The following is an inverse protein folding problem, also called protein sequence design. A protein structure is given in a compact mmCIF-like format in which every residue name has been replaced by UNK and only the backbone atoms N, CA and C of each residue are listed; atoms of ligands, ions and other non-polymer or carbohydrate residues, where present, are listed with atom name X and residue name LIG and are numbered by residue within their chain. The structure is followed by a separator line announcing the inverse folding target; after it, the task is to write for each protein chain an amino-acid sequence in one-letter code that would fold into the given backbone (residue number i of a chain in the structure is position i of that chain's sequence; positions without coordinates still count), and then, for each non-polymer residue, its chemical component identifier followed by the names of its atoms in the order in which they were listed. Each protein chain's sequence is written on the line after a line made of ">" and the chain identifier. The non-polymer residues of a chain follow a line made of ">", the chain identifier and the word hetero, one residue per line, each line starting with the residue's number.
data_IF_499680317065
#
_entry.id   IF_499680317065
#
_cell.length_a   1.000
_cell.length_b   1.000
_cell.length_c   1.000
_cell.angle_alpha   90.00
_cell.angle_beta   90.00
_cell.angle_gamma   90.00
#
_symmetry.space_group_name_H-M   'P 1'
#
loop_
_entity.id
_entity.type
_entity.pdbx_description
1 polymer ?
#
# COMPACT_ATOMS: atom_id res chain seq x y z
N UNK A 1 14.14 14.58 -2.21
CA UNK A 1 13.31 13.53 -2.88
C UNK A 1 12.10 13.87 -2.83
N UNK A 2 11.30 14.20 -3.90
CA UNK A 2 9.67 14.56 -3.97
C UNK A 2 9.14 13.45 -3.34
N UNK A 3 8.00 13.90 -3.07
CA UNK A 3 6.88 12.56 -2.34
C UNK A 3 5.99 12.29 -3.62
N UNK A 4 6.53 11.00 -3.31
CA UNK A 4 5.11 9.95 -4.76
C UNK A 4 3.88 10.05 -4.36
N UNK A 5 3.54 9.63 -3.34
CA UNK A 5 2.11 9.60 -2.87
C UNK A 5 1.94 10.23 -1.31
N UNK A 6 0.88 10.36 -1.31
CA UNK A 6 0.55 10.68 0.54
C UNK A 6 -0.60 9.51 0.69
N UNK A 7 -0.43 8.94 1.85
CA UNK A 7 -1.71 7.84 2.26
C UNK A 7 -1.72 8.80 3.52
N UNK A 8 -3.17 8.49 3.44
CA UNK A 8 -4.52 9.12 4.37
C UNK A 8 -5.08 8.39 4.83
N UNK A 9 -4.79 8.12 6.47
CA UNK A 9 -6.34 7.43 7.07
C UNK A 9 -6.76 7.98 8.47
N UNK A 10 -7.47 7.66 8.67
CA UNK A 10 -8.52 8.11 9.96
C UNK A 10 -7.54 8.93 11.04
N UNK A 11 -6.54 7.93 11.33
CA UNK A 11 -5.52 8.60 12.61
C UNK A 11 -4.18 8.30 11.95
N UNK A 12 -3.91 8.75 10.70
CA UNK A 12 -2.32 8.80 9.93
C UNK A 12 -2.17 9.27 8.92
N UNK A 13 -1.16 10.47 8.75
CA UNK A 13 -1.05 10.67 7.35
C UNK A 13 0.81 9.91 7.66
N UNK A 14 0.83 9.52 5.99
CA UNK A 14 1.87 8.86 5.60
C UNK A 14 2.78 9.29 4.44
N UNK A 15 3.85 10.52 4.24
CA UNK A 15 4.28 10.72 3.03
C UNK A 15 5.38 8.93 2.56
N UNK A 16 4.76 8.90 0.88
CA UNK A 16 5.53 7.96 0.60
C UNK A 16 6.66 8.81 -0.15
N UNK A 17 7.78 8.38 0.40
CA UNK A 17 8.70 8.86 -0.65
C UNK A 17 9.55 8.01 -1.25
N UNK A 18 9.24 6.21 -0.72
CA UNK A 18 10.02 5.69 -1.68
C UNK A 18 8.49 4.74 -3.01
N UNK A 19 9.43 3.85 -3.87
CA UNK A 19 8.65 3.44 -4.99
C UNK A 19 7.18 2.55 -3.94
N UNK A 20 7.41 1.49 -3.25
CA UNK A 20 6.73 0.44 -2.31
C UNK A 20 7.07 1.17 -1.00
N UNK A 21 5.65 0.65 -0.21
CA UNK A 21 5.28 1.18 1.08
C UNK A 21 4.62 -0.22 1.64
N UNK A 22 5.09 -0.52 2.47
CA UNK A 22 3.87 -1.91 3.29
C UNK A 22 3.81 -1.38 4.41
N UNK A 23 2.19 -2.13 4.56
CA UNK A 23 1.33 -1.47 5.69
C UNK A 23 1.12 -3.07 6.01
N UNK A 24 1.30 -2.70 7.87
CA UNK A 24 1.21 -3.93 8.66
C UNK A 24 0.87 -3.55 10.27
N UNK A 25 1.12 -4.87 10.83
CA UNK A 25 1.12 -4.69 12.09
C UNK A 25 2.99 -4.50 12.33
N UNK A 26 2.93 -3.55 13.16
CA UNK A 26 4.56 -3.66 13.89
C UNK A 26 5.22 -5.07 14.89
N UNK A 27 6.23 -5.42 14.81
CA UNK A 27 6.62 -6.64 15.71
C UNK A 27 7.68 -6.46 15.86
N UNK A 28 8.28 -7.44 16.49
CA UNK A 28 9.51 -7.65 16.95
C UNK A 28 10.45 -8.05 16.25
N UNK A 29 9.89 -8.72 14.88
CA UNK A 29 10.15 -9.77 13.88
C UNK A 29 10.16 -8.99 12.29
N UNK A 30 9.90 -7.90 12.19
CA UNK A 30 10.31 -7.16 11.05
C UNK A 30 9.09 -5.69 11.22
N UNK A 31 10.15 -4.34 10.60
CA UNK A 31 9.65 -3.20 10.44
C UNK A 31 8.61 -2.82 9.12
N UNK A 32 7.34 -1.91 9.15
CA UNK A 32 6.59 -1.82 8.43
C UNK A 32 6.60 -0.38 8.26
N UNK A 33 6.40 0.04 6.87
CA UNK A 33 6.48 1.74 6.42
C UNK A 33 4.98 2.22 7.58
N UNK A 34 3.81 1.81 7.58
CA UNK A 34 2.98 2.11 8.09
C UNK A 34 2.30 1.07 9.18
N UNK A 35 2.17 1.59 10.09
CA UNK A 35 1.65 -0.06 11.51
C UNK A 35 0.36 0.41 11.71
N UNK A 36 -0.61 0.02 11.54
CA UNK A 36 -1.61 -0.52 12.01
C UNK A 36 -2.15 -0.93 13.46
N UNK A 37 -1.63 -0.32 14.04
CA UNK A 37 -1.61 -1.04 15.61
C UNK A 37 -1.34 -2.40 15.70
N UNK A 38 -1.72 -2.52 17.16
CA UNK A 38 -1.33 -4.44 17.79
C UNK A 38 -2.08 -5.57 17.09
N UNK A 39 -3.46 -5.44 16.48
CA UNK A 39 -4.38 -6.45 16.21
C UNK A 39 -3.78 -7.75 15.43
N UNK A 40 -3.81 -8.71 16.08
CA UNK A 40 -3.88 -10.08 15.77
C UNK A 40 -4.64 -10.36 13.90
N UNK A 41 -5.41 -9.62 13.75
CA UNK A 41 -6.44 -9.70 12.59
C UNK A 41 -5.41 -9.06 11.24
N UNK A 42 -4.23 -8.06 12.02
CA UNK A 42 -3.65 -7.47 10.98
C UNK A 42 -1.90 -8.08 11.25
N UNK A 43 -1.56 -8.56 9.72
CA UNK A 43 -0.94 -9.12 9.21
C UNK A 43 0.56 -8.43 9.92
N UNK A 44 1.90 -8.89 10.04
CA UNK A 44 3.15 -8.29 10.24
C UNK A 44 3.38 -7.49 8.34
N UNK A 45 2.99 -8.35 7.77
CA UNK A 45 2.88 -7.52 6.46
C UNK A 45 1.46 -7.64 5.68
N UNK A 46 0.32 -6.93 5.70
CA UNK A 46 -0.98 -7.08 5.71
C UNK A 46 -1.14 -6.75 4.07
N UNK A 47 -0.36 -5.16 3.55
CA UNK A 47 -0.63 -5.11 2.11
C UNK A 47 0.49 -4.15 1.91
N UNK A 48 0.91 -3.82 1.16
CA UNK A 48 1.98 -3.47 -0.08
C UNK A 48 1.50 -2.46 -1.05
N UNK A 49 1.73 -1.37 -1.24
CA UNK A 49 1.27 -0.32 -2.05
C UNK A 49 1.98 0.34 -2.91
N UNK A 50 2.62 -0.42 -3.87
CA UNK A 50 3.56 0.14 -4.94
C UNK A 50 3.32 0.75 -6.06
N UNK A 51 4.16 1.84 -6.52
CA UNK A 51 4.06 2.06 -7.78
C UNK A 51 4.68 1.12 -9.21
N UNK A 52 3.99 1.23 -10.17
CA UNK A 52 5.15 0.98 -11.23
C UNK A 52 6.14 1.80 -11.82
N UNK A 53 7.11 1.56 -12.17
CA UNK A 53 8.18 2.45 -12.69
C UNK A 53 7.20 2.62 -13.86
N UNK A 54 6.39 3.56 -14.39
CA UNK A 54 6.07 4.32 -15.68
C UNK A 54 7.47 4.32 -16.40
N UNK A 55 8.45 3.81 -16.89
CA UNK A 55 9.38 3.72 -18.35
C UNK A 55 8.04 4.69 -19.22
N UNK A 56 7.93 5.86 -19.37
CA UNK A 56 7.51 6.57 -20.69
C UNK A 56 5.99 6.07 -20.84
N UNK A 57 5.42 6.72 -20.44
CA UNK A 57 3.56 6.66 -20.39
C UNK A 57 3.06 7.93 -19.65
N UNK A 58 4.05 8.53 -20.80
CA UNK A 58 3.07 10.56 -21.17
C UNK A 58 2.35 11.05 -20.21
N UNK A 59 1.91 10.53 -18.65
CA UNK A 59 1.43 11.23 -18.04
C UNK A 59 1.78 12.21 -17.11
N UNK A 60 2.06 13.14 -17.46
CA UNK A 60 2.38 14.54 -16.80
C UNK A 60 3.10 14.20 -15.17
N UNK A 61 3.57 15.39 -14.97
CA UNK A 61 4.72 15.63 -13.70
C UNK A 61 4.25 13.75 -12.26
N UNK A 62 2.79 13.33 -12.19
CA UNK A 62 2.95 12.66 -11.32
C UNK A 62 1.83 11.70 -11.24
N UNK A 63 2.33 10.78 -12.58
CA UNK A 63 1.48 9.94 -13.33
C UNK A 63 1.86 8.52 -13.01
N UNK A 64 2.26 8.30 -11.93
CA UNK A 64 2.79 6.66 -11.91
C UNK A 64 1.08 5.91 -11.17
N UNK A 65 1.09 4.81 -12.10
CA UNK A 65 0.08 3.61 -11.80
C UNK A 65 0.59 3.01 -10.43
N UNK A 66 -0.52 3.12 -9.76
CA UNK A 66 -0.37 2.34 -8.34
C UNK A 66 -0.83 1.40 -8.25
N UNK A 67 -0.53 0.31 -7.67
CA UNK A 67 -1.34 -1.27 -7.16
C UNK A 67 -1.01 -1.38 -5.86
N UNK A 68 -1.87 -1.98 -5.67
CA UNK A 68 -2.49 -2.89 -4.54
C UNK A 68 -2.00 -3.79 -3.89
N UNK A 69 -1.16 -4.60 -3.47
CA UNK A 69 -1.37 -5.99 -3.05
C UNK A 69 -1.61 -6.89 -2.19
N UNK A 70 -2.22 -7.52 -1.82
CA UNK A 70 -2.67 -8.15 -0.81
C UNK A 70 -2.22 -9.41 -0.12
N UNK A 71 -1.21 -9.07 1.40
CA UNK A 71 -0.28 -10.22 1.61
C UNK A 71 -0.80 -10.94 2.91
N UNK A 72 -2.05 -9.85 3.62
CA UNK A 72 -2.64 -10.54 4.88
C UNK A 72 -3.40 -11.38 4.70
N UNK A 73 -3.20 -12.56 5.57
CA UNK A 73 -4.07 -13.77 5.51
C UNK A 73 -5.77 -13.84 5.87
N UNK A 74 -5.90 -12.72 6.10
CA UNK A 74 -7.42 -11.66 6.00
C UNK A 74 -8.35 -11.42 5.24
N UNK A 75 -7.54 -11.23 3.65
CA UNK A 75 -7.49 -10.26 3.10
C UNK A 75 -7.51 -8.85 3.30
N UNK A 76 -8.18 -8.09 2.18
CA UNK A 76 -7.97 -6.35 2.54
C UNK A 76 -9.14 -6.00 1.45
N UNK A 77 -10.56 -5.28 1.88
CA UNK A 77 -11.37 -4.13 1.64
C UNK A 77 -10.53 -3.11 0.98
N UNK A 78 -10.70 -2.80 -0.69
CA UNK A 78 -10.56 -1.63 -1.43
C UNK A 78 -11.91 -1.21 -2.05
N UNK A 79 -12.44 -0.63 -1.63
CA UNK A 79 -13.75 0.32 -2.46
C UNK A 79 -14.82 -0.77 -2.49
N UNK A 80 -14.68 -1.37 -1.35
CA UNK A 80 -16.04 -2.90 -0.85
C UNK A 80 -15.81 -3.99 -1.72
N UNK A 81 -14.62 -3.87 -2.31
CA UNK A 81 -14.28 -5.03 -2.98
C UNK A 81 -12.99 -5.95 -2.44
N UNK A 82 -13.28 -7.08 -2.14
CA UNK A 82 -12.67 -7.96 -0.90
C UNK A 82 -11.24 -8.45 -1.91
N UNK A 83 -10.36 -8.33 -1.46
CA UNK A 83 -9.17 -8.81 -2.92
C UNK A 83 -8.38 -9.99 -1.23
N UNK A 84 -7.98 -11.38 -1.47
CA UNK A 84 -7.73 -12.49 -1.21
C UNK A 84 -6.04 -12.59 -1.01
N UNK A 85 -5.44 -12.58 -0.20
CA UNK A 85 -4.22 -13.39 -0.43
C UNK A 85 -3.73 -14.12 -1.70
N UNK A 86 -2.97 -13.51 -2.06
CA UNK A 86 -2.09 -14.08 -3.53
C UNK A 86 -3.24 -14.06 -4.56
N UNK A 87 -4.10 -13.14 -4.55
CA UNK A 87 -4.79 -12.33 -5.86
C UNK A 87 -3.88 -11.68 -6.54
N UNK A 88 -3.82 -11.19 -7.71
CA UNK A 88 -3.14 -10.37 -8.80
C UNK A 88 -3.06 -8.82 -7.74
N UNK A 89 -2.10 -8.37 -7.74
CA UNK A 89 -2.54 -6.91 -7.58
C UNK A 89 -3.33 -5.94 -8.18
N UNK A 90 -4.03 -5.24 -7.52
CA UNK A 90 -5.03 -4.56 -7.89
C UNK A 90 -4.43 -2.88 -8.09
N UNK A 91 -5.09 -3.04 -9.08
CA UNK A 91 -4.74 -1.32 -9.53
C UNK A 91 -5.78 -0.34 -9.08
N UNK A 92 -4.92 0.93 -8.14
CA UNK A 92 -5.74 1.75 -7.31
C UNK A 92 -6.05 3.05 -8.49
N UNK A 93 -7.32 3.28 -8.54
CA UNK A 93 -7.90 4.17 -9.11
C UNK A 93 -7.23 6.04 -8.91
N UNK A 94 -7.08 6.65 -10.16
CA UNK A 94 -6.69 7.89 -10.32
C UNK A 94 -7.55 8.41 -8.93
N UNK A 95 -7.54 9.36 -8.36
CA UNK A 95 -8.83 10.43 -7.67
C UNK A 95 -7.84 11.95 -7.85
#
# INVERSE_FOLDING_TARGET
>A
MAAVARLEGREFEYVMKKRSVTVGRNSSQGSVDVSMGHSSFISRRHLEIFTAAAEDTGSGPGGGEFYLRCLGKNGVFVDGVFLRRGAPPLQLPRV
#
